data_IF_680852030523
#
_entry.id   IF_680852030523
#
_cell.length_a   1.000
_cell.length_b   1.000
_cell.length_c   1.000
_cell.angle_alpha   90.00
_cell.angle_beta   90.00
_cell.angle_gamma   90.00
#
_symmetry.space_group_name_H-M   'P 1'
#
loop_
_entity.id
_entity.type
_entity.pdbx_description
1 polymer ?
#
# COMPACT_ATOMS: atom_id res chain seq x y z
N UNK A 1 -12.38 -4.97 -3.33
CA UNK A 1 -12.92 -3.49 -3.17
C UNK A 1 -14.15 -3.05 -4.33
N UNK A 2 -14.10 -3.47 -5.39
CA UNK A 2 -14.82 -2.81 -6.57
C UNK A 2 -16.15 -3.05 -6.16
N UNK A 3 -16.03 -5.10 -6.26
CA UNK A 3 -17.45 -5.46 -5.48
C UNK A 3 -18.25 -5.24 -4.65
N UNK A 4 -17.36 -4.85 -3.65
CA UNK A 4 -17.71 -4.55 -2.06
C UNK A 4 -18.55 -3.40 -2.05
N UNK A 5 -18.25 -2.69 -3.09
CA UNK A 5 -18.17 -1.33 -3.29
C UNK A 5 -19.28 -1.16 -3.95
N UNK A 6 -19.75 -2.03 -4.74
CA UNK A 6 -20.67 -1.96 -6.12
C UNK A 6 -20.40 -1.23 -6.61
N UNK A 7 -19.21 -0.63 -7.45
CA UNK A 7 -18.82 0.09 -8.23
C UNK A 7 -19.04 0.00 -9.68
N UNK A 8 -19.67 0.69 -10.72
CA UNK A 8 -20.02 0.44 -11.75
C UNK A 8 -18.83 0.06 -12.60
N UNK A 9 -19.09 -0.96 -13.12
CA UNK A 9 -17.80 -1.66 -14.26
C UNK A 9 -17.53 -0.68 -15.05
N UNK A 10 -18.16 0.47 -15.53
CA UNK A 10 -17.13 1.59 -16.40
C UNK A 10 -16.44 2.71 -15.68
N UNK A 11 -16.53 2.90 -14.08
CA UNK A 11 -15.94 3.93 -13.37
C UNK A 11 -14.46 3.11 -13.57
N UNK A 12 -13.60 4.47 -13.84
CA UNK A 12 -11.83 4.23 -13.39
C UNK A 12 -11.99 4.04 -12.10
N UNK A 13 -10.32 3.12 -11.96
CA UNK A 13 -10.39 2.94 -10.54
C UNK A 13 -8.63 3.40 -10.57
N UNK A 14 -8.32 4.00 -9.31
CA UNK A 14 -6.66 4.07 -9.37
C UNK A 14 -6.18 3.22 -8.27
N UNK A 15 -4.82 2.74 -8.05
CA UNK A 15 -4.22 2.60 -6.83
C UNK A 15 -3.10 3.37 -7.25
N UNK A 16 -2.83 4.08 -6.19
CA UNK A 16 -2.16 4.98 -5.77
C UNK A 16 -0.57 4.47 -5.01
N UNK A 17 0.17 3.70 -5.42
CA UNK A 17 1.30 3.06 -4.57
C UNK A 17 2.64 4.28 -4.10
N UNK A 18 2.82 4.74 -2.96
CA UNK A 18 4.13 5.14 -2.50
C UNK A 18 5.45 4.14 -2.76
N UNK A 19 6.00 4.43 -3.63
CA UNK A 19 7.83 3.91 -3.83
C UNK A 19 8.77 4.73 -3.22
N UNK A 20 9.69 3.91 -2.44
CA UNK A 20 10.93 4.27 -2.37
C UNK A 20 11.95 4.79 -3.74
N UNK A 21 12.04 5.66 -3.54
CA UNK A 21 13.34 6.09 -4.91
C UNK A 21 14.20 6.52 -4.36
N UNK A 22 14.94 6.26 -3.20
CA UNK A 22 16.40 6.76 -2.71
C UNK A 22 17.02 6.29 -3.85
N UNK A 23 16.94 4.77 -4.21
CA UNK A 23 18.11 3.94 -5.40
C UNK A 23 18.11 4.98 -6.69
N UNK A 24 17.15 6.32 -6.79
CA UNK A 24 17.38 6.58 -7.96
C UNK A 24 18.62 7.46 -7.84
N UNK A 25 18.77 8.35 -6.60
CA UNK A 25 19.83 8.86 -6.03
C UNK A 25 20.97 8.84 -5.58
N UNK A 26 21.58 7.07 -5.80
CA UNK A 26 22.47 6.45 -5.60
C UNK A 26 23.44 7.76 -5.82
N UNK A 27 23.98 8.83 -6.26
CA UNK A 27 24.80 9.90 -6.57
C UNK A 27 24.74 10.49 -5.28
N UNK A 28 23.91 10.48 -4.99
CA UNK A 28 23.63 11.78 -3.30
C UNK A 28 23.39 10.85 -1.96
N UNK A 29 22.48 10.01 -2.45
CA UNK A 29 22.53 8.87 -1.19
C UNK A 29 22.88 7.31 -1.12
N UNK A 30 23.92 7.61 -0.90
CA UNK A 30 25.12 6.46 -1.43
C UNK A 30 24.41 5.00 -0.60
N UNK A 31 24.08 3.63 -1.54
CA UNK A 31 23.05 2.68 -0.95
C UNK A 31 24.01 2.37 0.73
N UNK A 32 25.23 2.68 1.09
CA UNK A 32 25.09 1.60 2.31
C UNK A 32 24.94 3.28 3.51
N UNK A 33 24.66 4.62 3.15
CA UNK A 33 24.05 5.62 3.92
C UNK A 33 22.68 5.46 4.68
N UNK A 34 22.24 5.56 5.63
CA UNK A 34 20.62 6.41 6.27
C UNK A 34 20.13 7.71 5.67
N UNK A 35 19.24 7.18 4.73
CA UNK A 35 18.85 8.83 3.90
C UNK A 35 17.63 9.03 5.27
N UNK A 36 17.98 10.34 5.92
CA UNK A 36 16.81 10.66 7.17
C UNK A 36 16.26 11.78 6.73
N UNK A 37 15.15 11.32 5.79
CA UNK A 37 14.01 12.16 4.61
C UNK A 37 12.92 11.54 3.96
N UNK A 38 12.03 12.14 3.54
CA UNK A 38 11.14 11.36 2.69
C UNK A 38 11.51 11.17 1.29
N UNK A 39 11.79 9.95 0.83
CA UNK A 39 11.98 9.45 -0.66
C UNK A 39 11.21 8.46 -0.94
N UNK A 40 9.91 9.01 -0.70
CA UNK A 40 8.37 8.64 -1.30
C UNK A 40 8.40 9.30 -2.63
N UNK A 41 7.97 8.51 -3.94
CA UNK A 41 7.02 9.00 -4.65
C UNK A 41 5.95 8.17 -4.87
N UNK A 42 5.33 8.72 -5.90
CA UNK A 42 3.78 8.53 -6.29
C UNK A 42 3.82 7.41 -7.85
N UNK A 43 3.41 6.14 -7.81
CA UNK A 43 3.17 5.56 -8.57
C UNK A 43 1.41 5.15 -8.97
N UNK A 44 1.02 5.67 -9.81
CA UNK A 44 -0.40 5.73 -10.41
C UNK A 44 -0.87 4.53 -11.43
N UNK A 45 -1.72 3.63 -10.74
CA UNK A 45 -1.92 2.43 -11.68
C UNK A 45 -3.47 2.62 -12.06
N UNK A 46 -4.39 3.67 -12.99
CA UNK A 46 -5.52 3.29 -13.87
C UNK A 46 -6.11 2.09 -14.52
N UNK A 47 -7.41 1.83 -14.18
CA UNK A 47 -7.73 0.51 -14.81
C UNK A 47 -9.51 0.81 -14.35
N UNK A 48 -10.49 0.30 -15.26
CA UNK A 48 -11.52 0.39 -14.95
C UNK A 48 -12.12 -1.04 -13.87
N UNK A 49 -13.09 -0.53 -13.41
CA UNK A 49 -13.92 -1.15 -12.56
C UNK A 49 -14.54 -2.85 -13.29
N UNK A 50 -14.62 -3.15 -14.31
CA UNK A 50 -14.66 -4.27 -15.32
C UNK A 50 -13.18 -5.19 -15.12
N UNK A 51 -12.06 -4.56 -15.61
CA UNK A 51 -11.17 -4.99 -15.81
C UNK A 51 -10.52 -5.70 -14.51
N UNK A 52 -10.87 -5.01 -13.37
CA UNK A 52 -10.81 -5.42 -11.57
C UNK A 52 -11.33 -6.79 -11.86
N UNK A 53 -12.98 -7.03 -12.06
CA UNK A 53 -13.47 -8.02 -11.23
C UNK A 53 -13.82 -9.30 -12.21
N UNK A 54 -13.02 -9.17 -13.76
CA UNK A 54 -13.21 -9.88 -14.83
C UNK A 54 -12.46 -11.41 -14.45
N UNK A 55 -12.98 -12.80 -14.86
CA UNK A 55 -11.79 -14.00 -14.05
C UNK A 55 -10.70 -13.52 -14.22
N UNK A 56 -9.35 -13.14 -14.71
CA UNK A 56 -8.15 -12.46 -15.25
C UNK A 56 -8.34 -11.19 -14.09
N UNK A 57 -8.79 -10.73 -13.80
CA UNK A 57 -8.74 -9.25 -12.98
C UNK A 57 -7.21 -9.30 -12.15
N UNK A 58 -7.43 -10.20 -11.35
CA UNK A 58 -5.93 -10.04 -10.06
C UNK A 58 -4.44 -10.59 -11.28
N UNK A 59 -4.92 -11.19 -12.01
CA UNK A 59 -3.42 -10.91 -13.08
C UNK A 59 -3.42 -9.76 -13.61
N UNK A 60 -4.45 -9.32 -14.32
CA UNK A 60 -4.30 -8.17 -15.12
C UNK A 60 -3.96 -7.26 -14.22
N UNK A 61 -4.67 -6.78 -13.26
CA UNK A 61 -4.00 -5.76 -12.34
C UNK A 61 -2.52 -5.74 -11.72
N UNK A 62 -2.77 -6.80 -11.28
CA UNK A 62 -0.95 -6.89 -10.84
C UNK A 62 -0.03 -7.25 -11.97
N UNK A 63 -0.14 -7.41 -13.14
CA UNK A 63 0.77 -7.31 -14.07
C UNK A 63 0.79 -5.69 -14.57
N UNK A 64 -0.36 -5.03 -14.62
CA UNK A 64 -0.44 -3.39 -14.71
C UNK A 64 -0.11 -2.66 -13.79
N UNK A 65 -0.11 -3.11 -12.59
CA UNK A 65 0.67 -2.55 -11.80
C UNK A 65 2.04 -2.55 -11.69
N UNK A 66 2.71 -4.21 -12.19
CA UNK A 66 4.10 -4.07 -11.68
C UNK A 66 4.46 -2.91 -13.11
N UNK A 67 3.95 -2.98 -14.41
CA UNK A 67 4.49 -2.32 -15.77
C UNK A 67 4.82 -1.02 -15.23
N UNK A 68 3.48 -0.31 -14.30
CA UNK A 68 2.79 1.41 -14.26
C UNK A 68 4.24 1.63 -13.11
N UNK A 69 4.63 0.81 -12.17
CA UNK A 69 5.54 1.06 -11.30
C UNK A 69 6.82 0.89 -11.83
N UNK A 70 7.32 0.38 -12.71
CA UNK A 70 8.52 0.03 -13.43
C UNK A 70 8.05 1.43 -14.42
N UNK A 71 7.69 2.01 -15.10
CA UNK A 71 7.59 3.31 -15.37
C UNK A 71 7.93 4.33 -14.87
N UNK A 72 7.13 4.45 -13.05
CA UNK A 72 7.04 5.32 -12.76
C UNK A 72 8.56 6.26 -11.84
N UNK A 73 9.42 4.40 -11.29
CA UNK A 73 10.31 4.65 -11.07
C UNK A 73 11.52 5.43 -11.79
N UNK A 74 11.68 5.96 -12.45
CA UNK A 74 12.70 6.85 -13.34
C UNK A 74 13.03 8.13 -12.83
N UNK A 75 14.34 8.84 -12.71
CA UNK A 75 14.49 9.72 -12.56
C UNK A 75 13.71 11.33 -13.38
N UNK A 76 13.09 10.79 -14.57
CA UNK A 76 12.35 12.29 -15.50
C UNK A 76 10.86 11.89 -14.84
N UNK A 77 10.28 10.65 -14.44
CA UNK A 77 9.30 10.66 -14.18
C UNK A 77 9.18 10.78 -12.59
N UNK A 78 10.02 10.54 -11.64
CA UNK A 78 9.89 11.85 -10.29
C UNK A 78 9.87 12.94 -10.36
N UNK A 79 11.13 13.93 -11.25
CA UNK A 79 11.28 15.26 -11.28
C UNK A 79 9.74 15.63 -12.19
N UNK A 80 9.30 15.48 -13.40
CA UNK A 80 8.06 15.32 -13.80
C UNK A 80 6.94 15.69 -12.66
N UNK A 81 6.71 14.51 -11.96
CA UNK A 81 5.82 14.58 -11.14
C UNK A 81 5.80 15.96 -9.66
N UNK A 82 7.11 15.92 -9.48
CA UNK A 82 7.76 16.93 -8.70
C UNK A 82 7.34 18.44 -9.13
N UNK A 83 8.10 18.67 -10.18
CA UNK A 83 7.19 20.08 -11.01
C UNK A 83 5.80 20.16 -10.82
N UNK A 84 5.25 19.25 -10.95
CA UNK A 84 3.41 18.92 -11.00
C UNK A 84 3.08 19.69 -9.80
N UNK A 85 3.70 19.05 -8.99
CA UNK A 85 3.67 18.85 -7.54
C UNK A 85 3.73 20.35 -6.98
N UNK A 86 4.89 21.09 -7.36
CA UNK A 86 5.31 22.54 -7.00
C UNK A 86 4.25 23.79 -7.89
N UNK A 87 3.81 23.26 -8.95
CA UNK A 87 2.90 24.21 -9.25
C UNK A 87 1.28 23.98 -8.98
N UNK A 88 1.06 22.83 -8.24
CA UNK A 88 -0.53 22.84 -7.23
C UNK A 88 -0.57 24.03 -6.49
N UNK A 89 -1.46 24.99 -6.24
CA UNK A 89 -1.88 25.53 -5.35
C UNK A 89 -2.60 25.11 -3.92
N UNK A 90 -2.85 23.30 -4.15
CA UNK A 90 -2.94 22.99 -2.87
C UNK A 90 -1.94 22.10 -2.45
N UNK A 91 -1.30 22.00 -1.28
CA UNK A 91 0.08 21.73 -0.73
C UNK A 91 -0.31 20.08 -0.25
N UNK A 92 -1.75 19.28 -0.57
CA UNK A 92 -1.91 18.02 0.07
C UNK A 92 -2.47 17.29 -1.16
N UNK A 93 -3.57 17.74 -1.92
CA UNK A 93 -4.06 17.34 -3.51
C UNK A 93 -3.70 17.04 -4.61
N UNK A 94 -1.92 17.66 -5.08
CA UNK A 94 -1.50 18.15 -6.69
C UNK A 94 -0.92 16.92 -7.27
N UNK A 95 -1.59 15.64 -6.47
CA UNK A 95 -1.25 14.31 -7.02
C UNK A 95 -2.08 13.34 -7.68
N UNK A 96 -2.95 13.81 -7.43
CA UNK A 96 -4.59 12.93 -8.23
C UNK A 96 -4.08 13.21 -9.42
N UNK A 97 -3.72 12.32 -10.30
CA UNK A 97 -3.59 12.00 -12.03
C UNK A 97 -5.24 12.29 -12.33
N UNK A 98 -5.89 12.54 -13.50
CA UNK A 98 -7.31 11.98 -13.57
C UNK A 98 -8.89 12.32 -13.34
N UNK A 99 -9.97 12.04 -14.14
CA UNK A 99 -11.32 12.68 -14.06
C UNK A 99 -11.66 12.70 -12.45
N UNK A 100 -12.76 13.27 -12.11
CA UNK A 100 -13.26 13.57 -10.98
C UNK A 100 -13.75 12.48 -9.94
N UNK A 101 -14.34 11.70 -11.41
CA UNK A 101 -14.80 10.17 -10.94
C UNK A 101 -14.42 9.01 -9.82
N UNK A 102 -13.18 9.25 -10.48
CA UNK A 102 -12.28 8.17 -9.78
C UNK A 102 -12.24 7.49 -8.62
N UNK A 103 -12.28 5.97 -8.81
CA UNK A 103 -12.35 5.71 -7.52
C UNK A 103 -10.85 5.38 -6.71
N UNK A 104 -10.54 6.50 -6.15
CA UNK A 104 -8.82 6.09 -5.92
C UNK A 104 -8.84 5.61 -4.60
N UNK A 105 -7.82 4.73 -5.05
CA UNK A 105 -7.21 3.43 -3.37
C UNK A 105 -5.79 3.81 -3.84
N UNK A 106 -5.20 4.63 -2.52
CA UNK A 106 -4.40 4.90 -2.38
C UNK A 106 -3.67 3.65 -1.63
N UNK A 107 -2.31 3.21 -1.68
CA UNK A 107 -1.50 1.88 -0.97
C UNK A 107 -0.20 2.31 -0.99
N UNK A 108 -0.03 1.97 0.66
CA UNK A 108 1.14 2.00 1.14
C UNK A 108 1.55 0.98 1.51
N UNK A 109 2.91 0.02 1.34
CA UNK A 109 3.83 -1.56 1.64
C UNK A 109 4.92 -0.34 2.35
N UNK A 110 4.81 -0.75 3.83
CA UNK A 110 5.72 -1.17 4.83
C UNK A 110 6.58 -2.16 5.40
N UNK A 111 5.75 -3.15 4.07
CA UNK A 111 6.87 -4.21 4.37
C UNK A 111 8.07 -4.24 5.09
N UNK A 112 8.99 -3.32 3.40
CA UNK A 112 10.29 -3.06 3.36
C UNK A 112 10.63 -2.49 4.76
N UNK A 113 10.11 -1.82 5.64
CA UNK A 113 10.12 -1.54 7.17
C UNK A 113 10.51 -2.18 8.06
N UNK A 114 10.28 -3.72 8.07
CA UNK A 114 10.53 -5.00 8.90
C UNK A 114 10.33 -4.78 10.29
N UNK A 115 9.49 -4.06 10.33
CA UNK A 115 8.67 -3.91 11.45
C UNK A 115 8.27 -5.01 12.34
N UNK A 116 8.27 -6.24 12.20
CA UNK A 116 7.83 -7.22 12.52
C UNK A 116 9.53 -7.95 12.84
N UNK A 117 10.73 -7.19 12.70
CA UNK A 117 11.86 -7.97 12.51
C UNK A 117 12.45 -7.08 13.87
N UNK A 118 11.91 -5.88 13.84
CA UNK A 118 12.86 -4.89 15.33
C UNK A 118 13.05 -6.24 16.50
N UNK A 119 14.24 -5.87 16.61
CA UNK A 119 14.41 -6.88 18.20
C UNK A 119 14.35 -5.91 18.82
N UNK A 120 13.53 -6.42 20.45
CA UNK A 120 13.51 -5.74 21.88
C UNK A 120 13.85 -6.41 22.68
N UNK A 121 14.94 -7.84 22.26
CA UNK A 121 14.99 -8.82 23.46
C UNK A 121 16.00 -7.95 24.78
N UNK A 122 16.26 -7.03 24.10
CA UNK A 122 17.39 -6.41 25.14
C UNK A 122 16.05 -5.72 26.64
N UNK A 123 14.65 -5.52 26.11
CA UNK A 123 14.09 -4.78 27.01
C UNK A 123 13.15 -5.81 27.58
N UNK A 124 13.64 -7.17 27.73
CA UNK A 124 12.94 -8.55 28.16
C UNK A 124 13.27 -8.28 29.80
N UNK A 125 12.93 -8.26 30.44
CA UNK A 125 13.57 -8.17 32.05
C UNK A 125 12.90 -9.74 33.25
N UNK A 126 12.66 -11.00 31.84
CA UNK A 126 12.60 -12.28 32.55
C UNK A 126 12.70 -13.05 31.46
N UNK A 127 12.88 -14.01 31.13
CA UNK A 127 12.72 -15.72 30.85
C UNK A 127 11.46 -16.07 30.89
N UNK A 128 10.22 -15.23 30.30
CA UNK A 128 9.09 -15.67 30.12
C UNK A 128 9.33 -17.65 29.49
N UNK A 129 8.07 -18.31 29.63
CA UNK A 129 8.27 -19.54 29.11
C UNK A 129 7.91 -20.21 27.89
N UNK A 130 6.92 -19.45 27.07
CA UNK A 130 6.63 -20.08 26.31
C UNK A 130 7.50 -19.71 24.79
N UNK A 131 7.74 -20.70 24.46
CA UNK A 131 8.37 -21.23 23.08
C UNK A 131 7.52 -20.89 21.61
N UNK A 132 6.94 -20.10 21.65
CA UNK A 132 5.50 -19.71 20.64
C UNK A 132 5.79 -18.79 19.68
N UNK A 133 6.76 -17.68 19.95
CA UNK A 133 6.56 -16.47 19.29
C UNK A 133 8.36 -16.35 19.73
N UNK A 134 8.68 -15.70 18.08
CA UNK A 134 10.49 -14.91 18.63
C UNK A 134 10.53 -13.90 19.54
N UNK A 135 11.32 -14.42 20.65
CA UNK A 135 11.00 -13.44 21.79
C UNK A 135 11.40 -12.12 21.40
N UNK A 136 11.17 -10.92 21.57
CA UNK A 136 11.12 -9.93 21.48
C UNK A 136 11.27 -9.20 20.13
N UNK A 137 10.50 -9.78 19.35
CA UNK A 137 9.84 -9.40 18.23
C UNK A 137 8.59 -9.15 18.26
N UNK A 138 8.18 -7.91 17.42
CA UNK A 138 6.69 -8.20 17.59
C UNK A 138 5.73 -8.95 17.55
N UNK A 139 4.47 -9.21 17.71
CA UNK A 139 3.94 -10.10 17.49
C UNK A 139 2.81 -9.51 16.53
N UNK A 140 2.17 -8.04 16.86
CA UNK A 140 1.49 -7.72 16.32
C UNK A 140 1.97 -6.54 15.67
N UNK A 141 1.87 -5.46 14.77
CA UNK A 141 2.25 -4.18 14.61
C UNK A 141 1.14 -3.93 14.06
N UNK A 142 0.45 -2.48 14.04
CA UNK A 142 -0.96 -1.71 13.22
C UNK A 142 -0.47 -0.24 13.34
N UNK A 143 -0.88 0.34 12.59
CA UNK A 143 -1.29 1.37 12.49
C UNK A 143 -2.51 2.25 13.31
N UNK A 144 -1.90 3.43 14.33
CA UNK A 144 -3.01 4.14 14.78
C UNK A 144 -3.28 5.74 13.86
N UNK A 145 -3.95 5.42 12.73
CA UNK A 145 -4.34 6.55 11.89
C UNK A 145 -5.27 7.51 12.42
N UNK A 146 -4.54 8.39 12.32
CA UNK A 146 -5.60 9.82 12.84
C UNK A 146 -5.50 10.60 11.64
N UNK A 147 -6.83 10.51 11.08
CA UNK A 147 -7.09 12.11 10.29
C UNK A 147 -8.52 12.83 10.52
N UNK A 148 -7.86 14.07 10.42
CA UNK A 148 -8.75 15.71 11.13
C UNK A 148 -8.71 16.30 9.74
N UNK A 149 -10.04 16.71 9.10
CA UNK A 149 -10.32 17.54 8.27
C UNK A 149 -10.49 17.53 6.97
N UNK A 150 -10.46 15.49 6.55
CA UNK A 150 -10.32 15.19 5.24
C UNK A 150 -10.72 13.25 5.67
N UNK A 151 -11.93 12.96 4.99
CA UNK A 151 -12.31 11.34 4.91
C UNK A 151 -11.02 10.58 4.20
N UNK A 152 -10.27 9.95 4.84
CA UNK A 152 -9.30 8.83 4.55
C UNK A 152 -9.79 7.20 3.94
N UNK A 153 -10.51 7.58 2.91
CA UNK A 153 -11.71 6.22 2.50
C UNK A 153 -10.35 5.13 1.77
N UNK A 154 -10.53 4.27 1.66
CA UNK A 154 -9.87 3.29 0.54
C UNK A 154 -8.85 3.08 0.77
N UNK A 155 -7.91 3.69 1.66
CA UNK A 155 -6.27 3.31 2.22
C UNK A 155 -5.87 2.03 2.75
N UNK A 156 -5.44 1.43 1.25
CA UNK A 156 -4.91 0.01 2.13
C UNK A 156 -3.14 0.67 2.27
N UNK A 157 -3.04 -0.62 3.64
CA UNK A 157 -1.76 -0.51 4.22
C UNK A 157 -1.25 -1.92 4.52
N UNK A 158 -0.24 -2.15 3.94
CA UNK A 158 0.62 -3.67 3.78
C UNK A 158 1.36 -3.33 4.73
N UNK A 159 1.36 -4.00 6.16
CA UNK A 159 1.67 -3.64 7.88
C UNK A 159 3.46 -4.20 7.43
N UNK A 160 3.21 -5.72 6.78
CA UNK A 160 4.23 -6.54 6.60
C UNK A 160 3.67 -8.05 6.51
N UNK A 161 4.53 -8.74 6.95
CA UNK A 161 4.77 -10.34 7.41
C UNK A 161 5.33 -10.79 8.90
N UNK A 162 4.11 -11.07 9.55
CA UNK A 162 4.88 -11.58 10.73
C UNK A 162 6.00 -12.83 10.87
N UNK A 163 5.97 -13.20 11.68
CA UNK A 163 7.06 -14.18 12.31
C UNK A 163 6.55 -15.85 11.06
N UNK A 164 5.16 -15.74 11.71
CA UNK A 164 4.43 -16.92 11.22
C UNK A 164 4.06 -17.16 9.54
N UNK A 165 4.60 -16.12 9.21
CA UNK A 165 4.20 -15.74 7.64
C UNK A 165 2.61 -15.22 7.48
N UNK A 166 2.03 -14.75 8.02
CA UNK A 166 1.12 -14.27 7.53
C UNK A 166 1.11 -12.75 7.71
N UNK A 167 0.60 -12.26 6.48
CA UNK A 167 0.58 -11.15 5.82
C UNK A 167 -0.92 -9.81 6.66
N UNK A 168 -0.60 -8.69 7.24
CA UNK A 168 -0.60 -8.32 7.78
C UNK A 168 -1.52 -6.78 7.14
N UNK A 169 -2.36 -7.24 6.84
CA UNK A 169 -3.03 -5.53 5.89
C UNK A 169 -4.39 -4.48 6.82
N UNK A 170 -4.33 -3.35 6.84
CA UNK A 170 -5.13 -2.40 7.34
C UNK A 170 -5.84 -1.47 6.10
N UNK A 171 -6.98 -1.28 6.39
CA UNK A 171 -7.71 -0.63 5.42
C UNK A 171 -8.92 0.16 6.25
N UNK A 172 -9.07 1.11 5.69
CA UNK A 172 -9.90 2.27 6.27
C UNK A 172 -11.27 2.22 4.78
N UNK A 173 -12.70 1.88 5.14
CA UNK A 173 -13.43 1.72 3.98
C UNK A 173 -14.92 2.21 5.13
N UNK A 174 -15.92 2.52 4.17
CA UNK A 174 -17.44 2.50 4.25
C UNK A 174 -17.93 1.13 5.62
N UNK A 175 -18.58 1.10 6.27
CA UNK A 175 -18.66 -0.16 7.16
C UNK A 175 -19.48 -1.24 6.52
N UNK A 176 -20.42 -0.47 5.54
CA UNK A 176 -20.78 -1.42 4.37
C UNK A 176 -20.54 -2.05 3.56
N UNK A 177 -19.27 -1.92 3.41
CA UNK A 177 -18.43 -2.81 2.39
C UNK A 177 -17.57 -3.63 2.70
N UNK A 178 -17.73 -4.04 4.56
CA UNK A 178 -17.18 -5.06 4.97
C UNK A 178 -17.26 -6.56 4.62
N UNK A 179 -18.47 -6.53 4.84
CA UNK A 179 -19.10 -8.08 4.83
C UNK A 179 -18.44 -8.27 3.22
N UNK A 180 -19.02 -7.94 2.30
CA UNK A 180 -18.72 -7.88 0.82
C UNK A 180 -17.00 -8.32 0.63
N UNK A 181 -16.03 -7.53 1.76
CA UNK A 181 -14.53 -7.44 1.33
C UNK A 181 -14.37 -9.13 1.67
N UNK A 182 -15.13 -9.16 3.68
CA UNK A 182 -14.83 -10.61 4.02
C UNK A 182 -15.10 -11.76 3.06
N UNK A 183 -16.53 -11.63 2.28
CA UNK A 183 -16.73 -12.23 1.26
C UNK A 183 -15.57 -13.39 0.18
N UNK A 184 -15.05 -11.82 -0.40
CA UNK A 184 -14.68 -11.80 -1.43
C UNK A 184 -12.71 -12.70 -1.19
N UNK A 185 -12.27 -11.90 -0.09
CA UNK A 185 -10.92 -12.88 0.63
C UNK A 185 -11.13 -14.41 1.36
N UNK A 186 -12.30 -14.64 1.72
CA UNK A 186 -12.95 -16.09 1.75
C UNK A 186 -12.72 -17.12 0.51
N UNK A 187 -12.93 -16.41 -0.49
CA UNK A 187 -13.50 -17.24 -1.75
C UNK A 187 -12.15 -16.97 -2.34
N UNK A 188 -11.12 -16.56 -2.33
CA UNK A 188 -9.71 -16.66 -2.59
C UNK A 188 -8.55 -17.59 -1.77
N UNK A 189 -9.30 -17.83 -0.41
CA UNK A 189 -8.77 -18.99 0.56
C UNK A 189 -9.32 -20.50 0.17
N UNK A 190 -10.88 -20.29 -0.24
CA UNK A 190 -11.19 -21.26 -1.00
C UNK A 190 -10.67 -22.06 -2.24
N UNK A 191 -10.21 -21.35 -2.99
CA UNK A 191 -9.43 -21.29 -4.62
C UNK A 191 -8.09 -21.73 -4.56
N UNK A 192 -7.51 -21.38 -2.90
CA UNK A 192 -6.24 -22.29 -2.81
C UNK A 192 -6.08 -23.28 -1.95
N UNK A 193 -6.89 -23.63 -1.54
CA UNK A 193 -7.15 -25.01 -1.05
C UNK A 193 -7.65 -26.16 -2.26
N UNK A 194 -7.83 -26.13 -3.75
CA UNK A 194 -8.46 -26.82 -4.55
C UNK A 194 -7.48 -26.78 -5.27
#
# INVERSE_FOLDING_TARGET
MAKALNVSPSRTMMIMNVVNIANLFADRIPPATVCLGNTGSLANTMFTARQAVDDEGIAYVSSKLRQDLIKHRTLEQVDALVAIQKLSLSKVASSLIGGGNILFLPCSNHHKGRYFEADFSAALGRQGQDGSHIRGRPSFVNDAYYCSGYPTRNFLRVLGKNANGDWWLACNTRAGAWSGIQKELLALVEYSEC
#
